data_IF_257196602260
#
_entry.id   IF_257196602260
#
_cell.length_a   1.000
_cell.length_b   1.000
_cell.length_c   1.000
_cell.angle_alpha   90.00
_cell.angle_beta   90.00
_cell.angle_gamma   90.00
#
_symmetry.space_group_name_H-M   'P 1'
#
loop_
_entity.id
_entity.type
_entity.pdbx_description
1 polymer ?
#
# COMPACT_ATOMS: atom_id res chain seq x y z
N UNK A 1 -8.96 -23.66 -4.31
CA UNK A 1 -9.68 -22.94 -5.01
C UNK A 1 -9.30 -23.00 -5.16
N UNK A 2 -9.08 -23.24 -5.34
CA UNK A 2 -9.11 -23.20 -5.99
C UNK A 2 -8.44 -22.89 -7.11
N UNK A 3 -8.82 -22.52 -6.47
CA UNK A 3 -8.78 -22.20 -7.82
C UNK A 3 -8.55 -22.48 -8.54
N UNK A 4 -8.83 -22.87 -8.62
CA UNK A 4 -8.35 -22.90 -9.43
C UNK A 4 -8.38 -22.59 -10.13
N UNK A 5 -7.98 -22.94 -10.48
CA UNK A 5 -7.75 -23.48 -10.38
C UNK A 5 -7.36 -22.37 -11.40
N UNK A 6 -7.04 -22.07 -11.51
CA UNK A 6 -6.99 -21.84 -12.32
C UNK A 6 -6.89 -20.11 -11.80
N UNK A 7 -7.32 -20.02 -11.05
CA UNK A 7 -7.64 -18.63 -10.98
C UNK A 7 -6.73 -18.07 -10.33
N UNK A 8 -5.99 -17.06 -10.46
CA UNK A 8 -4.46 -16.54 -10.35
C UNK A 8 -5.14 -16.42 -8.94
N UNK A 9 -4.54 -16.41 -8.24
CA UNK A 9 -4.15 -16.50 -7.27
C UNK A 9 -3.83 -15.16 -6.89
N UNK A 10 -4.28 -15.19 -6.12
CA UNK A 10 -4.10 -14.58 -5.84
C UNK A 10 -4.17 -13.78 -6.01
N UNK A 11 -4.00 -13.35 -5.98
CA UNK A 11 -3.53 -11.66 -5.70
C UNK A 11 -4.23 -11.13 -4.62
N UNK A 12 -4.51 -11.51 -4.06
CA UNK A 12 -5.47 -11.21 -2.76
C UNK A 12 -4.26 -10.66 -1.96
N UNK A 13 -4.56 -9.18 -1.34
CA UNK A 13 -3.68 -8.41 -1.07
C UNK A 13 -4.06 -7.50 -0.04
N UNK A 14 -3.54 -7.38 1.05
CA UNK A 14 -4.42 -6.68 2.56
C UNK A 14 -3.89 -5.26 2.46
N UNK A 15 -4.37 -4.38 2.06
CA UNK A 15 -4.12 -2.95 1.99
C UNK A 15 -4.46 -2.38 3.43
N UNK A 16 -3.57 -1.85 4.09
CA UNK A 16 -3.63 -0.57 5.16
C UNK A 16 -3.24 0.60 4.17
N UNK A 17 -4.29 1.54 3.89
CA UNK A 17 -4.10 2.64 3.58
C UNK A 17 -4.21 3.98 4.36
N UNK A 18 -2.89 4.48 4.56
CA UNK A 18 -2.57 6.04 5.65
C UNK A 18 -3.65 6.75 4.68
N UNK A 19 -3.90 8.09 6.58
CA UNK A 19 -4.93 8.43 6.02
C UNK A 19 -4.85 9.75 4.96
N UNK A 20 -3.39 9.97 4.64
CA UNK A 20 -3.01 10.98 3.47
C UNK A 20 -3.34 10.32 2.31
N UNK A 21 -3.52 8.77 1.83
CA UNK A 21 -3.49 8.49 0.66
C UNK A 21 -5.04 8.57 0.51
N UNK A 22 -6.32 8.37 1.51
CA UNK A 22 -7.22 8.70 1.23
C UNK A 22 -8.30 7.79 1.01
N UNK A 23 -9.67 8.24 1.18
CA UNK A 23 -10.77 6.63 0.87
C UNK A 23 -11.25 6.82 -0.43
N UNK A 24 -10.80 7.55 -1.07
CA UNK A 24 -11.15 7.14 -2.65
C UNK A 24 -10.24 6.36 -3.11
N UNK A 25 -8.70 6.23 -2.69
CA UNK A 25 -7.87 5.11 -3.17
C UNK A 25 -8.28 3.55 -2.21
N UNK A 26 -8.89 4.05 -1.26
CA UNK A 26 -9.28 2.52 -0.27
C UNK A 26 -10.52 2.21 -0.93
N UNK A 27 -11.35 3.04 -1.41
CA UNK A 27 -12.50 2.54 -2.08
C UNK A 27 -12.42 1.90 -3.61
N UNK A 28 -11.50 2.44 -4.29
CA UNK A 28 -11.27 1.49 -5.11
C UNK A 28 -10.46 0.35 -5.43
N UNK A 29 -9.40 0.08 -4.24
CA UNK A 29 -9.01 -1.18 -3.76
C UNK A 29 -10.14 -1.88 -3.24
N UNK A 30 -11.27 -1.31 -2.23
CA UNK A 30 -12.59 -2.43 -1.98
C UNK A 30 -12.85 -3.35 -3.09
N UNK A 31 -13.26 -2.34 -4.46
CA UNK A 31 -13.88 -2.39 -5.42
C UNK A 31 -13.31 -3.58 -6.21
N UNK A 32 -11.83 -3.81 -5.95
CA UNK A 32 -11.00 -4.98 -7.32
C UNK A 32 -10.90 -6.36 -5.79
N UNK A 33 -11.56 -6.04 -4.95
CA UNK A 33 -11.54 -7.60 -4.04
C UNK A 33 -10.47 -7.28 -3.06
N UNK A 34 -9.99 -5.99 -3.01
CA UNK A 34 -8.48 -6.59 -2.26
C UNK A 34 -9.38 -6.27 -0.68
N UNK A 35 -8.62 -6.73 0.44
CA UNK A 35 -9.00 -6.54 1.81
C UNK A 35 -8.61 -5.36 2.17
N UNK A 36 -9.10 -4.05 2.82
CA UNK A 36 -8.38 -2.63 2.70
C UNK A 36 -8.70 -2.66 4.37
N UNK A 37 -7.90 -1.76 5.09
CA UNK A 37 -7.99 -1.21 5.99
C UNK A 37 -7.83 0.30 5.75
N UNK A 38 -8.61 1.52 5.73
CA UNK A 38 -8.71 2.66 5.67
C UNK A 38 -8.60 3.74 6.76
N UNK A 39 -7.30 4.19 7.28
CA UNK A 39 -7.04 4.62 8.26
C UNK A 39 -8.34 6.38 8.18
N UNK A 40 -8.40 6.74 7.32
CA UNK A 40 -8.93 8.33 7.03
C UNK A 40 -10.50 7.46 7.56
N UNK A 41 -11.14 6.45 7.08
CA UNK A 41 -12.73 5.83 7.11
C UNK A 41 -12.29 5.22 8.22
N UNK A 42 -11.84 4.41 8.83
CA UNK A 42 -12.03 3.35 10.08
C UNK A 42 -11.23 4.31 11.67
N UNK A 43 -9.92 5.03 11.31
CA UNK A 43 -9.11 5.59 12.82
C UNK A 43 -8.07 6.48 12.56
N UNK A 44 -8.99 7.40 11.60
CA UNK A 44 -8.59 9.16 11.32
C UNK A 44 -7.59 9.34 12.66
N UNK A 45 -6.67 9.91 12.54
CA UNK A 45 -5.63 10.54 13.45
C UNK A 45 -4.97 9.46 14.21
N UNK A 46 -4.80 8.27 13.78
CA UNK A 46 -3.99 7.10 14.70
C UNK A 46 -2.79 7.62 14.09
N UNK A 47 -2.01 7.43 15.19
CA UNK A 47 -0.25 8.09 15.01
C UNK A 47 0.27 6.89 14.33
N UNK A 48 1.73 7.47 13.65
CA UNK A 48 2.15 6.61 12.69
C UNK A 48 3.17 5.28 13.77
N UNK A 49 3.68 5.42 14.42
CA UNK A 49 3.92 4.39 15.42
C UNK A 49 3.02 3.38 15.49
N UNK A 50 1.28 3.76 15.71
CA UNK A 50 0.52 2.35 15.71
C UNK A 50 -0.01 2.02 14.59
N UNK A 51 0.34 2.83 13.40
CA UNK A 51 -0.37 2.34 11.98
C UNK A 51 0.48 1.57 11.87
N UNK A 52 2.35 1.71 11.89
CA UNK A 52 3.12 0.72 11.43
C UNK A 52 3.13 -0.39 12.28
N UNK A 53 2.98 -0.23 13.39
CA UNK A 53 2.65 -1.68 13.80
C UNK A 53 1.89 -2.42 13.66
N UNK A 54 0.64 -1.58 13.82
CA UNK A 54 -0.59 -2.34 13.17
C UNK A 54 -0.67 -3.01 11.77
N UNK A 55 -0.01 -2.74 10.94
CA UNK A 55 0.52 -2.83 9.61
C UNK A 55 1.17 -4.49 9.81
N UNK A 56 2.48 -4.29 10.24
CA UNK A 56 3.20 -5.61 10.68
C UNK A 56 2.60 -6.74 11.35
N UNK A 57 2.04 -6.08 12.40
CA UNK A 57 1.45 -7.26 13.08
C UNK A 57 0.15 -7.74 12.42
N UNK A 58 -0.29 -6.88 11.58
CA UNK A 58 -1.57 -7.92 11.40
C UNK A 58 -1.54 -8.18 9.48
N UNK A 59 -0.51 -8.03 9.30
CA UNK A 59 0.25 -8.72 7.92
C UNK A 59 -0.52 -7.73 6.71
N UNK A 60 -0.94 -6.67 6.80
CA UNK A 60 -0.98 -5.34 5.46
C UNK A 60 -0.27 -5.10 5.05
N UNK A 61 0.10 -4.61 3.38
CA UNK A 61 1.31 -4.07 3.21
C UNK A 61 0.66 -2.34 3.26
N UNK A 62 1.03 -1.16 3.65
CA UNK A 62 1.20 -0.37 4.00
C UNK A 62 1.40 0.78 2.68
N UNK A 63 -0.09 0.93 2.33
CA UNK A 63 0.17 2.28 1.27
C UNK A 63 0.63 3.76 1.90
N UNK A 64 1.46 4.27 1.47
CA UNK A 64 1.18 6.28 2.12
C UNK A 64 1.91 6.43 1.14
N UNK A 65 1.66 8.22 1.05
CA UNK A 65 1.98 9.13 0.17
C UNK A 65 2.61 10.19 1.02
N UNK A 66 3.35 10.12 2.29
CA UNK A 66 3.38 11.24 2.98
C UNK A 66 4.92 10.55 3.56
N UNK A 67 5.71 11.66 3.22
CA UNK A 67 7.33 11.66 3.03
C UNK A 67 7.47 11.36 3.94
N UNK A 68 7.32 12.30 5.13
CA UNK A 68 8.19 11.76 6.27
C UNK A 68 7.57 10.83 6.87
N UNK A 69 6.72 10.31 6.68
CA UNK A 69 6.40 8.57 7.36
C UNK A 69 7.09 7.70 6.40
N UNK A 70 6.93 7.94 5.19
CA UNK A 70 7.60 6.85 4.12
C UNK A 70 9.21 7.09 4.63
N UNK A 71 9.91 8.07 4.73
CA UNK A 71 11.03 7.70 5.33
C UNK A 71 11.64 7.52 6.77
N UNK A 72 10.30 7.41 7.81
CA UNK A 72 10.99 7.13 8.77
C UNK A 72 10.61 5.44 8.93
N UNK A 73 10.16 5.22 8.17
CA UNK A 73 10.03 3.82 8.31
C UNK A 73 10.97 2.79 7.30
N UNK A 74 11.19 3.96 6.36
CA UNK A 74 12.84 2.90 5.72
C UNK A 74 14.22 3.50 6.52
N UNK A 75 14.47 4.49 7.07
CA UNK A 75 15.35 4.80 8.10
C UNK A 75 15.68 3.80 9.45
N UNK A 76 14.36 3.93 10.03
CA UNK A 76 14.50 3.15 11.18
C UNK A 76 14.55 1.35 11.55
N UNK A 77 14.08 1.33 9.68
CA UNK A 77 14.25 -0.43 9.65
C UNK A 77 12.65 -1.12 10.14
N UNK A 78 12.10 -0.01 10.66
CA UNK A 78 10.70 -1.00 11.21
C UNK A 78 10.21 -2.10 10.38
N UNK A 79 10.08 -3.52 10.57
CA UNK A 79 9.39 -4.55 10.44
C UNK A 79 8.30 -4.31 10.12
N UNK A 80 7.99 -4.81 8.69
CA UNK A 80 6.75 -4.29 7.82
C UNK A 80 6.52 -6.04 6.83
N UNK A 81 5.51 -5.85 6.76
CA UNK A 81 4.90 -6.91 5.46
C UNK A 81 5.09 -6.47 4.00
N UNK A 82 5.18 -4.82 3.86
CA UNK A 82 5.30 -4.43 2.44
C UNK A 82 5.27 -3.09 2.76
N UNK A 83 5.46 -2.26 2.08
CA UNK A 83 5.31 -0.64 2.20
C UNK A 83 5.28 -0.30 0.41
N UNK A 84 4.28 0.64 0.17
CA UNK A 84 4.06 1.39 -0.79
C UNK A 84 4.11 2.72 -1.02
N UNK A 85 5.12 3.47 -0.99
CA UNK A 85 5.34 4.89 -0.33
C UNK A 85 5.53 5.30 -2.03
N UNK A 86 4.20 6.30 -2.13
CA UNK A 86 3.94 6.80 -3.35
C UNK A 86 4.74 8.40 -3.27
N UNK A 87 5.89 8.66 -4.49
CA UNK A 87 6.34 10.01 -4.65
C UNK A 87 5.42 10.50 -5.72
N UNK A 88 4.75 11.19 -5.34
CA UNK A 88 3.58 11.84 -6.99
C UNK A 88 3.71 13.44 -6.52
N UNK A 89 4.01 13.62 -8.05
CA UNK A 89 3.52 15.06 -8.49
C UNK A 89 2.06 15.41 -8.61
N UNK A 90 1.47 14.52 -8.54
CA UNK A 90 -0.03 14.23 -8.78
C UNK A 90 -0.79 13.89 -7.87
N UNK A 91 -1.18 14.32 -6.82
CA UNK A 91 -1.93 13.91 -5.48
C UNK A 91 -3.12 13.84 -5.63
N UNK A 92 -3.65 13.95 -6.68
CA UNK A 92 -5.32 13.90 -7.05
C UNK A 92 -5.65 12.99 -6.92
N UNK A 93 -6.55 12.30 -6.53
CA UNK A 93 -7.36 10.72 -6.30
C UNK A 93 -7.30 9.93 -7.66
N UNK A 94 -7.43 10.43 -8.65
CA UNK A 94 -7.70 9.56 -9.92
C UNK A 94 -6.44 9.28 -10.17
N UNK A 95 -5.27 9.93 -10.14
CA UNK A 95 -3.47 9.67 -10.20
C UNK A 95 -3.49 9.04 -8.94
N UNK A 96 -3.43 9.17 -8.37
CA UNK A 96 -2.63 7.93 -7.36
C UNK A 96 -3.35 6.53 -7.55
N UNK A 97 -4.69 6.60 -7.82
CA UNK A 97 -5.42 5.17 -8.19
C UNK A 97 -5.04 4.98 -9.80
N UNK A 98 -4.50 5.53 -10.54
CA UNK A 98 -4.00 5.34 -11.91
C UNK A 98 -2.42 4.60 -11.66
N UNK A 99 -1.66 5.32 -10.60
CA UNK A 99 -0.23 4.41 -10.17
C UNK A 99 -0.54 3.34 -9.53
N UNK A 100 -1.46 3.07 -8.87
CA UNK A 100 -1.63 1.93 -7.67
C UNK A 100 -2.13 0.68 -8.74
N UNK A 101 -3.53 1.13 -9.84
CA UNK A 101 -3.47 0.56 -10.97
C UNK A 101 -2.31 -0.42 -11.29
N UNK A 102 -1.33 1.00 -12.16
CA UNK A 102 -0.65 0.25 -12.71
C UNK A 102 0.25 -0.86 -11.89
N UNK A 103 1.02 -0.63 -11.05
CA UNK A 103 1.50 -1.70 -9.90
C UNK A 103 1.40 -2.23 -9.66
N UNK A 104 -0.32 -2.56 -9.03
CA UNK A 104 -0.73 -3.70 -8.96
C UNK A 104 -0.68 -4.87 -10.19
N UNK A 105 -0.62 -4.35 -11.71
CA UNK A 105 -1.20 -5.10 -12.62
C UNK A 105 0.24 -5.61 -13.16
N UNK A 106 1.55 -5.07 -12.74
CA UNK A 106 2.69 -5.22 -13.27
C UNK A 106 3.62 -6.07 -11.90
N UNK A 107 3.50 -5.75 -10.53
CA UNK A 107 4.29 -6.01 -9.66
C UNK A 107 3.80 -6.59 -8.69
N UNK A 108 2.01 -7.21 -8.65
CA UNK A 108 1.59 -7.35 -7.09
C UNK A 108 1.82 -8.38 -6.18
N UNK A 109 2.43 -9.61 -7.10
CA UNK A 109 3.30 -10.74 -6.66
C UNK A 109 4.93 -10.58 -5.55
N UNK A 110 5.11 -9.45 -6.05
CA UNK A 110 6.12 -9.15 -6.07
C UNK A 110 6.47 -7.89 -4.19
N UNK A 111 5.24 -7.26 -3.96
CA UNK A 111 5.01 -6.68 -3.13
C UNK A 111 5.01 -7.02 -1.55
N UNK A 112 4.34 -8.06 -1.43
CA UNK A 112 5.03 -8.88 -0.29
C UNK A 112 6.27 -8.67 0.61
N UNK A 113 6.66 -7.88 1.46
CA UNK A 113 7.93 -7.41 2.25
C UNK A 113 8.85 -6.83 2.07
N UNK A 114 8.12 -6.12 1.08
CA UNK A 114 9.25 -5.38 0.09
C UNK A 114 9.31 -4.07 0.50
N UNK A 115 9.91 -3.16 0.25
CA UNK A 115 10.02 -1.78 0.60
C UNK A 115 10.11 -1.00 -1.15
N UNK A 116 8.78 -0.69 -1.69
CA UNK A 116 8.60 -0.03 -2.94
C UNK A 116 8.14 1.54 -2.82
N UNK A 117 8.91 1.86 -4.06
CA UNK A 117 8.76 3.56 -4.10
C UNK A 117 7.96 3.58 -5.56
N UNK A 118 7.22 4.08 -5.83
CA UNK A 118 6.62 4.31 -6.79
C UNK A 118 6.03 5.88 -6.68
N UNK A 119 6.34 6.07 -8.12
CA UNK A 119 6.03 7.23 -8.84
C UNK A 119 5.23 7.11 -10.17
N UNK A 120 4.75 8.23 -11.00
CA UNK A 120 4.02 8.18 -12.25
C UNK A 120 5.03 7.53 -13.41
N UNK A 121 6.29 7.97 -12.82
CA UNK A 121 7.21 7.00 -14.68
C UNK A 121 7.73 5.58 -14.23
N UNK A 122 8.08 5.73 -12.55
CA UNK A 122 8.59 4.15 -12.76
C UNK A 122 8.56 3.73 -11.31
N UNK A 123 9.36 2.55 -10.79
CA UNK A 123 8.92 1.42 -9.75
C UNK A 123 10.26 1.19 -9.26
N UNK A 124 10.38 1.62 -7.54
CA UNK A 124 11.43 1.20 -7.54
C UNK A 124 11.97 0.09 -6.27
N UNK A 125 12.29 -0.93 -6.34
CA UNK A 125 12.64 -1.77 -4.93
C UNK A 125 13.50 -1.22 -4.50
N UNK A 126 13.56 -0.97 -2.82
CA UNK A 126 14.50 -0.41 -1.95
C UNK A 126 15.43 -1.60 -1.65
N UNK A 127 16.39 -1.69 -1.10
CA UNK A 127 17.35 -2.89 -0.46
C UNK A 127 16.83 -2.82 0.88
N UNK A 128 16.81 -3.88 0.72
CA UNK A 128 16.43 -4.13 2.08
C UNK A 128 17.84 -4.34 3.36
#
# INVERSE_FOLDING_TARGET
MKLLDGEPKELWVRFLVDECSGPKLAAWLRDRQHEVFSVFDEARGMVDDAIIEKANDEEWILITNDKDFGEKVYRERHPHKGIVFMRLEDERAANKIAVIKSLLENYADQLPDKFVVVTEKRVRFARS
#
